data_IF_854832774102
#
_entry.id   IF_854832774102
#
_cell.length_a   1.000
_cell.length_b   1.000
_cell.length_c   1.000
_cell.angle_alpha   90.00
_cell.angle_beta   90.00
_cell.angle_gamma   90.00
#
_symmetry.space_group_name_H-M   'P 1'
#
loop_
_entity.id
_entity.type
_entity.pdbx_description
1 polymer ?
#
# COMPACT_ATOMS: atom_id res chain seq x y z
N UNK A 1 7.33 -35.95 -10.89
CA UNK A 1 6.55 -35.21 -10.69
C UNK A 1 6.37 -34.41 -10.68
N UNK A 2 6.41 -33.32 -10.71
CA UNK A 2 6.37 -32.57 -11.01
C UNK A 2 5.33 -32.26 -9.85
N UNK A 3 5.66 -31.67 -9.84
CA UNK A 3 4.72 -31.14 -8.98
C UNK A 3 4.26 -30.20 -9.18
N UNK A 4 3.82 -29.93 -9.03
CA UNK A 4 3.00 -28.31 -9.12
C UNK A 4 2.76 -27.89 -8.55
N UNK A 5 3.08 -27.80 -7.29
CA UNK A 5 2.95 -26.94 -5.80
C UNK A 5 2.95 -26.05 -5.64
N UNK A 6 3.88 -25.08 -6.27
CA UNK A 6 3.71 -23.48 -6.37
C UNK A 6 2.32 -23.12 -7.11
N UNK A 7 1.96 -23.57 -8.05
CA UNK A 7 0.73 -23.14 -8.30
C UNK A 7 -0.13 -23.55 -7.38
N UNK A 8 -0.40 -24.69 -6.82
CA UNK A 8 -1.16 -24.97 -5.87
C UNK A 8 -1.64 -23.84 -4.90
N UNK A 9 -0.49 -23.09 -4.58
CA UNK A 9 -0.41 -22.12 -3.49
C UNK A 9 -1.55 -20.99 -3.80
N UNK A 10 -2.41 -20.78 -2.93
CA UNK A 10 -3.08 -19.22 -3.68
C UNK A 10 -1.83 -17.52 -3.18
N UNK A 11 -2.33 -17.35 -3.85
CA UNK A 11 -1.61 -15.67 -3.96
C UNK A 11 -2.04 -15.38 -2.54
N UNK A 12 -0.70 -14.68 -2.14
CA UNK A 12 -1.36 -13.74 -1.31
C UNK A 12 -2.28 -12.35 -1.50
N UNK A 13 -3.48 -12.38 -0.87
CA UNK A 13 -4.26 -11.22 -1.27
C UNK A 13 -3.49 -9.88 -1.04
N UNK A 14 -4.49 -9.10 -1.65
CA UNK A 14 -3.71 -7.41 -1.46
C UNK A 14 -5.75 -6.80 -0.86
N UNK A 15 -4.88 -6.23 0.42
CA UNK A 15 -5.84 -6.19 1.43
C UNK A 15 -5.89 -4.01 1.34
N UNK A 16 -7.56 -3.95 0.68
CA UNK A 16 -7.65 -2.06 0.58
C UNK A 16 -8.12 -1.74 2.48
N UNK A 17 -7.58 -0.66 2.97
CA UNK A 17 -7.94 0.30 3.72
C UNK A 17 -8.27 1.27 3.71
N UNK A 18 -9.73 1.16 2.79
CA UNK A 18 -10.91 2.76 2.81
C UNK A 18 -11.29 3.06 4.05
N UNK A 19 -10.97 5.03 4.09
CA UNK A 19 -12.02 5.52 4.93
C UNK A 19 -12.39 7.09 4.96
N UNK A 20 -13.21 7.92 5.47
CA UNK A 20 -12.99 9.17 5.48
C UNK A 20 -11.90 10.06 6.52
N UNK A 21 -11.38 9.07 7.42
CA UNK A 21 -10.48 9.79 8.63
C UNK A 21 -8.93 8.87 7.86
N UNK A 22 -7.91 9.57 7.80
CA UNK A 22 -6.78 9.23 7.51
C UNK A 22 -6.46 8.89 8.63
N UNK A 23 -6.25 9.17 9.88
CA UNK A 23 -5.98 8.50 11.02
C UNK A 23 -6.31 7.24 11.50
N UNK A 24 -7.50 7.19 11.19
CA UNK A 24 -7.74 5.77 11.37
C UNK A 24 -7.42 4.74 10.34
N UNK A 25 -6.97 5.05 9.06
CA UNK A 25 -6.78 4.32 8.21
C UNK A 25 -5.36 3.60 8.68
N UNK A 26 -4.53 4.58 9.15
CA UNK A 26 -3.58 4.52 9.29
C UNK A 26 -3.23 3.55 10.28
N UNK A 27 -3.90 3.67 11.76
CA UNK A 27 -3.78 2.91 12.42
C UNK A 27 -4.64 1.16 12.49
N UNK A 28 -5.41 1.08 11.14
CA UNK A 28 -6.04 -0.37 10.92
C UNK A 28 -4.68 -1.29 9.78
N UNK A 29 -4.32 -0.13 8.83
CA UNK A 29 -3.35 -0.58 8.56
C UNK A 29 -2.20 -1.44 9.40
N UNK A 30 -1.30 -0.41 10.27
CA UNK A 30 -0.49 -0.80 11.45
C UNK A 30 -1.22 -1.61 12.07
N UNK A 31 -2.05 -2.18 11.97
CA UNK A 31 -2.52 -3.00 13.38
C UNK A 31 -2.80 -4.39 12.57
N UNK A 32 -3.10 -4.48 11.19
CA UNK A 32 -3.24 -5.57 10.20
C UNK A 32 -1.51 -6.12 10.00
N UNK A 33 -0.44 -4.66 9.59
CA UNK A 33 0.50 -5.21 9.58
C UNK A 33 1.47 -5.83 10.60
N UNK A 34 1.41 -5.84 11.76
CA UNK A 34 1.59 -6.16 12.94
C UNK A 34 0.63 -7.84 13.45
N UNK A 35 -0.88 -7.54 13.11
CA UNK A 35 -1.06 -9.00 13.25
C UNK A 35 -1.01 -9.93 12.36
N UNK A 36 -0.41 -9.83 11.04
CA UNK A 36 -0.28 -10.32 10.11
C UNK A 36 1.61 -10.89 10.21
N UNK A 37 2.63 -10.28 11.13
CA UNK A 37 3.55 -10.56 11.82
C UNK A 37 3.76 -11.98 12.63
N UNK A 38 2.92 -11.31 13.69
CA UNK A 38 2.61 -12.15 14.73
C UNK A 38 1.70 -13.15 14.45
N UNK A 39 0.75 -13.37 13.48
CA UNK A 39 -0.20 -14.79 13.58
C UNK A 39 0.52 -15.26 12.81
N UNK A 40 1.19 -14.95 11.41
CA UNK A 40 1.29 -16.05 9.90
C UNK A 40 2.76 -15.49 9.81
N UNK A 41 3.05 -14.95 10.39
CA UNK A 41 4.87 -14.64 10.39
C UNK A 41 4.70 -14.01 8.85
N UNK A 42 4.32 -12.74 8.58
CA UNK A 42 4.38 -12.41 6.78
C UNK A 42 4.23 -11.22 7.30
N UNK A 43 5.33 -10.48 6.48
CA UNK A 43 5.91 -9.14 6.22
C UNK A 43 4.94 -8.31 5.45
N UNK A 44 4.16 -7.69 6.06
CA UNK A 44 3.27 -6.55 5.30
C UNK A 44 4.33 -4.98 4.88
N UNK A 45 3.80 -4.84 3.70
CA UNK A 45 4.17 -3.56 3.26
C UNK A 45 2.73 -2.74 2.60
N UNK A 46 3.08 -1.60 2.68
CA UNK A 46 1.58 -0.89 2.93
C UNK A 46 2.21 0.05 1.63
N UNK A 47 0.73 0.12 0.88
CA UNK A 47 1.02 1.21 -0.34
C UNK A 47 0.27 2.50 0.02
N UNK A 48 0.58 3.52 -0.09
CA UNK A 48 -0.02 4.69 0.78
C UNK A 48 -1.00 5.33 -1.00
N UNK A 49 -2.02 5.73 -0.28
CA UNK A 49 -2.97 5.65 -1.33
C UNK A 49 -3.90 7.12 -0.96
N UNK A 50 -2.89 7.84 -1.48
CA UNK A 50 -3.09 9.61 -1.08
C UNK A 50 -2.61 10.53 -2.05
N UNK A 51 -3.23 11.25 -2.55
CA UNK A 51 -2.94 12.13 -3.67
C UNK A 51 -2.49 13.48 -3.18
N UNK A 52 -2.10 13.74 -1.72
CA UNK A 52 -1.17 14.61 -0.73
C UNK A 52 -0.36 13.78 -0.63
N UNK A 53 0.13 12.79 -0.05
CA UNK A 53 1.43 12.23 0.98
C UNK A 53 2.03 12.37 -0.19
N UNK A 54 1.87 11.35 -1.62
CA UNK A 54 2.72 10.91 -2.57
C UNK A 54 3.70 11.93 -2.73
N UNK A 55 3.29 13.66 -2.71
CA UNK A 55 4.26 14.66 -2.76
C UNK A 55 5.58 15.09 -1.84
N UNK A 56 6.43 15.12 -1.73
CA UNK A 56 7.60 15.93 -0.88
C UNK A 56 7.08 17.20 -0.25
N UNK A 57 7.22 16.84 0.94
CA UNK A 57 7.14 18.25 2.03
C UNK A 57 5.14 18.50 2.59
N UNK A 58 5.12 17.69 2.09
CA UNK A 58 3.40 17.73 2.19
C UNK A 58 2.87 17.68 3.39
N UNK A 59 3.67 18.02 4.39
CA UNK A 59 3.78 17.31 6.25
C UNK A 59 2.25 17.83 6.79
N UNK A 60 2.51 19.34 6.62
CA UNK A 60 1.20 19.99 7.49
C UNK A 60 0.08 19.49 7.10
N UNK A 61 -0.87 19.32 7.87
CA UNK A 61 -2.37 19.17 7.55
C UNK A 61 -2.21 17.37 7.47
N UNK A 62 -1.42 16.92 7.37
CA UNK A 62 -1.64 15.60 6.92
C UNK A 62 -1.77 14.67 7.74
N UNK A 63 -2.03 13.20 7.10
CA UNK A 63 -1.80 12.01 8.06
C UNK A 63 -0.75 11.39 8.36
N UNK A 64 0.54 12.08 7.95
CA UNK A 64 1.72 10.93 7.27
C UNK A 64 2.23 10.47 8.21
N UNK A 65 2.74 9.51 8.15
CA UNK A 65 3.00 8.19 9.13
C UNK A 65 4.68 8.53 9.77
N UNK A 66 4.62 8.30 10.83
CA UNK A 66 5.74 8.84 11.52
C UNK A 66 6.54 7.72 11.36
N UNK A 67 8.09 8.20 11.74
CA UNK A 67 9.16 7.50 11.50
C UNK A 67 9.05 6.25 12.47
N UNK A 68 8.51 5.73 13.77
CA UNK A 68 8.15 4.95 14.60
C UNK A 68 6.68 4.13 13.66
N UNK A 69 6.03 4.86 13.16
CA UNK A 69 4.95 3.90 12.67
C UNK A 69 5.76 3.15 10.98
N UNK A 70 6.44 3.82 10.35
CA UNK A 70 6.87 3.53 9.01
C UNK A 70 8.25 2.06 9.46
N UNK A 71 8.57 2.33 10.90
CA UNK A 71 9.61 1.14 11.25
C UNK A 71 9.02 0.01 11.48
N UNK A 72 7.45 -0.18 11.43
CA UNK A 72 6.38 -1.13 11.71
C UNK A 72 6.93 -2.15 10.45
N UNK A 73 6.36 -1.10 9.00
CA UNK A 73 6.24 -2.01 8.15
C UNK A 73 6.68 -0.86 6.96
N UNK A 74 7.21 -1.22 5.82
CA UNK A 74 7.54 -0.33 4.77
C UNK A 74 6.74 0.55 4.14
N UNK A 75 6.64 1.39 3.86
CA UNK A 75 5.58 2.54 3.16
C UNK A 75 6.20 2.98 2.15
N UNK A 76 5.17 2.83 1.05
CA UNK A 76 5.34 2.92 -0.29
C UNK A 76 4.60 3.75 -0.65
N UNK A 77 5.00 4.83 -1.55
CA UNK A 77 4.33 6.07 -2.86
C UNK A 77 3.94 7.09 -1.65
N UNK A 78 4.95 7.43 -0.68
CA UNK A 78 5.24 8.86 -0.01
C UNK A 78 6.34 9.41 -0.21
N UNK A 79 6.21 10.27 -0.60
CA UNK A 79 7.47 11.79 -0.43
C UNK A 79 7.99 11.20 -2.10
N UNK A 80 7.22 10.81 -3.01
CA UNK A 80 8.65 10.55 -4.22
C UNK A 80 8.43 11.32 -5.27
N UNK A 81 7.53 12.35 -5.36
CA UNK A 81 7.20 13.16 -6.23
C UNK A 81 7.33 14.81 -6.23
N UNK A 82 7.56 15.44 -6.89
CA UNK A 82 8.47 17.18 -6.59
C UNK A 82 6.79 17.75 -6.57
N UNK A 83 6.44 18.65 -5.27
CA UNK A 83 4.90 19.34 -5.19
C UNK A 83 4.61 20.53 -6.46
N UNK A 84 5.94 20.71 -8.07
CA UNK A 84 5.57 21.09 -9.25
C UNK A 84 5.37 19.68 -9.99
N UNK A 85 5.65 18.81 -9.96
CA UNK A 85 5.29 17.92 -10.70
C UNK A 85 3.66 17.41 -10.49
N UNK A 86 2.56 16.99 -11.41
CA UNK A 86 1.64 16.51 -11.47
C UNK A 86 2.06 14.51 -11.08
N UNK A 87 1.10 13.85 -10.68
CA UNK A 87 0.75 12.42 -10.49
C UNK A 87 -0.37 12.19 -10.68
N UNK A 88 -0.66 11.53 -11.55
CA UNK A 88 -2.26 11.30 -11.82
C UNK A 88 -2.34 9.74 -11.75
N UNK A 89 -3.82 9.78 -11.23
CA UNK A 89 -4.64 8.48 -10.88
C UNK A 89 -4.32 7.46 -11.83
N UNK A 90 -3.66 7.89 -12.81
CA UNK A 90 -3.57 6.53 -13.81
C UNK A 90 -1.69 6.14 -13.82
N UNK A 91 -1.24 7.48 -12.93
CA UNK A 91 0.22 7.34 -12.83
C UNK A 91 0.55 6.31 -11.46
N UNK A 92 -0.81 6.61 -10.67
CA UNK A 92 -0.61 5.76 -9.13
C UNK A 92 -1.00 4.14 -9.65
N UNK A 93 -2.26 4.14 -10.25
CA UNK A 93 -2.50 2.78 -11.17
C UNK A 93 -1.14 1.64 -11.04
N UNK A 94 -0.44 2.12 -12.37
CA UNK A 94 0.81 1.67 -13.15
C UNK A 94 1.61 1.22 -11.96
N UNK A 95 2.01 2.44 -10.81
CA UNK A 95 3.21 1.92 -9.89
C UNK A 95 2.64 1.30 -8.85
N UNK A 96 0.90 1.23 -8.52
CA UNK A 96 0.57 0.58 -7.50
C UNK A 96 0.90 -0.80 -7.93
N UNK A 97 0.53 -1.32 -9.23
CA UNK A 97 0.11 -2.38 -9.97
C UNK A 97 1.71 -3.37 -9.92
N UNK A 98 2.76 -2.46 -10.29
CA UNK A 98 3.86 -2.78 -9.90
C UNK A 98 4.60 -3.32 -8.55
N UNK A 99 4.35 -1.94 -7.50
CA UNK A 99 4.40 -2.56 -6.44
C UNK A 99 3.84 -4.16 -5.79
N UNK A 100 2.83 -4.05 -6.26
CA UNK A 100 1.97 -5.39 -5.71
C UNK A 100 2.55 -6.62 -5.88
N UNK A 101 2.95 -6.49 -7.35
CA UNK A 101 3.84 -7.52 -7.83
C UNK A 101 4.72 -7.62 -7.36
N UNK A 102 5.79 -6.83 -7.23
CA UNK A 102 7.25 -6.60 -6.56
C UNK A 102 6.98 -7.60 -5.11
N UNK A 103 6.24 -7.05 -4.02
CA UNK A 103 5.90 -7.38 -2.91
C UNK A 103 5.50 -8.57 -2.70
N UNK A 104 4.68 -9.28 -3.84
CA UNK A 104 4.14 -10.47 -3.92
C UNK A 104 5.57 -11.56 -3.98
N UNK A 105 6.04 -10.85 -4.95
CA UNK A 105 7.46 -12.02 -5.07
C UNK A 105 8.20 -12.00 -3.95
N UNK A 106 8.40 -10.63 -3.34
CA UNK A 106 9.07 -11.39 -1.96
C UNK A 106 8.44 -11.80 -1.14
N UNK A 107 7.61 -12.36 -1.12
CA UNK A 107 6.22 -12.91 -0.09
C UNK A 107 5.47 -12.47 0.77
N UNK A 108 6.12 -10.94 0.75
CA UNK A 108 5.10 -10.18 1.65
C UNK A 108 3.75 -9.88 1.12
N UNK A 109 3.13 -9.37 1.81
CA UNK A 109 1.74 -8.84 2.01
C UNK A 109 1.47 -7.23 1.44
N UNK A 110 0.82 -7.09 0.42
CA UNK A 110 0.58 -5.37 0.12
C UNK A 110 -0.60 -5.31 0.98
N UNK A 111 -0.42 -3.92 1.18
CA UNK A 111 -1.80 -3.46 2.01
C UNK A 111 -1.73 -2.02 1.32
N UNK A 112 -3.06 -1.63 0.92
CA UNK A 112 -3.46 -0.33 0.39
C UNK A 112 -4.06 0.09 1.52
N UNK A 113 -3.70 1.63 1.35
CA UNK A 113 -4.49 2.29 2.71
C UNK A 113 -4.07 3.43 2.09
N UNK A 114 -5.10 4.39 2.56
CA UNK A 114 -5.49 6.07 2.15
C UNK A 114 -7.35 6.13 1.58
N UNK A 115 -7.73 7.58 1.70
CA UNK A 115 -8.64 7.97 1.40
C UNK A 115 -9.19 8.48 -0.14
N UNK A 116 -8.33 7.99 -1.12
CA UNK A 116 -8.47 9.00 -2.19
C UNK A 116 -8.81 8.13 -3.26
N UNK A 117 -10.05 8.02 -3.35
CA UNK A 117 -11.06 7.19 -3.83
C UNK A 117 -10.53 7.03 -5.61
N UNK A 118 -10.21 8.66 -6.11
CA UNK A 118 -9.90 8.11 -7.43
C UNK A 118 -9.02 7.19 -8.02
N UNK A 119 -8.08 6.68 -6.81
CA UNK A 119 -6.83 5.95 -7.18
C UNK A 119 -7.00 4.55 -6.96
N UNK A 120 -7.74 4.18 -5.97
CA UNK A 120 -8.43 2.38 -5.87
C UNK A 120 -9.37 2.38 -7.14
N UNK A 121 -10.16 3.59 -7.75
CA UNK A 121 -10.92 3.30 -8.79
C UNK A 121 -9.88 2.60 -9.84
N UNK A 122 -9.03 3.50 -10.07
CA UNK A 122 -8.24 3.53 -11.33
C UNK A 122 -7.22 2.46 -11.00
N UNK A 123 -6.88 1.53 -9.91
CA UNK A 123 -6.07 0.73 -10.18
C UNK A 123 -6.83 -0.88 -10.24
N UNK A 124 -8.22 -0.66 -9.43
CA UNK A 124 -9.00 -2.03 -9.46
C UNK A 124 -9.69 -2.31 -10.61
N UNK A 125 -9.87 -0.69 -11.86
CA UNK A 125 -9.94 -1.14 -12.92
C UNK A 125 -8.91 -1.79 -13.93
N UNK A 126 -7.57 -1.35 -14.01
CA UNK A 126 -6.61 -1.54 -13.98
C UNK A 126 -6.30 -3.17 -14.04
N UNK A 127 -6.59 -3.29 -12.65
CA UNK A 127 -6.29 -5.39 -12.43
C UNK A 127 -7.36 -6.05 -13.18
N UNK A 128 -8.35 -5.64 -13.62
CA UNK A 128 -9.40 -6.97 -14.04
C UNK A 128 -8.64 -7.18 -15.37
#
# INVERSE_FOLDING_TARGET
MPKQAPEQAPALPTIAITGPTASGKTAAALALAQHAQQHFGLQAEIISVDSALVYRGMDIGTAKPSAAERAIAPHHLLDIIDPLQSYSAAQFAHDASTLIAAIRARGNLPLLAGGTMLYFKALFEGLS
#
